data_IF_679075175799
#
_entry.id   IF_679075175799
#
_cell.length_a   1.000
_cell.length_b   1.000
_cell.length_c   1.000
_cell.angle_alpha   90.00
_cell.angle_beta   90.00
_cell.angle_gamma   90.00
#
_symmetry.space_group_name_H-M   'P 1'
#
loop_
_entity.id
_entity.type
_entity.pdbx_description
1 polymer ?
#
# COMPACT_ATOMS: atom_id res chain seq x y z
N UNK A 1 -10.01 15.44 -18.42
CA UNK A 1 -9.85 14.38 -18.06
C UNK A 1 -7.94 13.89 -18.42
N UNK A 2 -7.62 15.35 -18.30
CA UNK A 2 -6.36 14.90 -18.13
C UNK A 2 -5.94 14.94 -16.25
N UNK A 3 -6.94 15.10 -15.70
CA UNK A 3 -6.77 15.14 -13.95
C UNK A 3 -6.04 13.92 -13.41
N UNK A 4 -6.22 12.74 -13.68
CA UNK A 4 -5.46 11.33 -13.56
C UNK A 4 -3.89 11.52 -13.58
N UNK A 5 -3.81 11.62 -14.93
CA UNK A 5 -2.19 11.97 -15.87
C UNK A 5 -1.06 12.37 -14.34
N UNK A 6 -1.46 13.70 -13.99
CA UNK A 6 -0.46 14.27 -13.21
C UNK A 6 -0.41 13.53 -11.73
N UNK A 7 -1.33 13.21 -11.25
CA UNK A 7 -1.17 12.29 -9.81
C UNK A 7 -0.84 10.72 -10.69
N UNK A 8 -0.75 9.99 -11.63
CA UNK A 8 0.05 9.26 -11.97
C UNK A 8 1.55 9.61 -11.73
N UNK A 9 1.87 10.74 -13.08
CA UNK A 9 3.43 10.91 -12.72
C UNK A 9 3.58 11.29 -11.32
N UNK A 10 3.07 11.86 -10.35
CA UNK A 10 3.59 12.55 -9.02
C UNK A 10 3.99 10.95 -8.52
N UNK A 11 2.97 9.94 -8.51
CA UNK A 11 3.58 8.78 -7.38
C UNK A 11 4.82 8.18 -7.97
N UNK A 12 4.70 7.66 -9.63
CA UNK A 12 5.87 7.45 -10.56
C UNK A 12 7.40 7.94 -10.12
N UNK A 13 6.91 9.42 -9.98
CA UNK A 13 8.17 10.18 -9.72
C UNK A 13 8.43 9.98 -8.26
N UNK A 14 7.90 9.73 -7.29
CA UNK A 14 7.85 9.67 -6.12
C UNK A 14 9.05 7.97 -5.47
N UNK A 15 8.94 7.38 -6.59
CA UNK A 15 9.55 5.57 -6.60
C UNK A 15 10.87 5.73 -7.38
N UNK A 16 11.70 5.61 -6.18
CA UNK A 16 13.06 4.84 -6.86
C UNK A 16 13.22 4.50 -8.41
N UNK A 17 13.51 4.77 -9.96
CA UNK A 17 13.54 3.81 -11.02
C UNK A 17 14.01 2.94 -10.90
N UNK A 18 14.97 2.72 -10.09
CA UNK A 18 15.80 1.19 -10.06
C UNK A 18 14.38 0.02 -9.14
N UNK A 19 13.62 0.52 -8.63
CA UNK A 19 12.28 -0.20 -7.37
C UNK A 19 11.14 -0.04 -8.69
N UNK A 20 11.02 0.49 -9.68
CA UNK A 20 10.33 0.57 -10.69
C UNK A 20 10.96 -0.30 -11.60
N UNK A 21 11.76 -0.73 -11.71
CA UNK A 21 12.73 -1.73 -12.70
C UNK A 21 12.24 -3.19 -12.39
N UNK A 22 12.69 -2.86 -11.03
CA UNK A 22 12.24 -4.90 -10.50
C UNK A 22 10.61 -5.23 -9.81
N UNK A 23 10.15 -4.05 -9.53
CA UNK A 23 8.83 -4.74 -9.23
C UNK A 23 7.87 -5.30 -10.28
N UNK A 24 7.29 -6.74 -9.48
CA UNK A 24 6.53 -7.48 -10.41
C UNK A 24 5.01 -7.03 -10.28
N UNK A 25 4.69 -6.62 -9.63
CA UNK A 25 3.02 -6.27 -8.99
C UNK A 25 2.86 -5.37 -8.35
N UNK A 26 1.80 -4.59 -8.16
CA UNK A 26 1.51 -3.60 -7.41
C UNK A 26 0.46 -4.17 -5.94
N UNK A 27 0.66 -4.04 -4.78
CA UNK A 27 -0.39 -4.58 -3.39
C UNK A 27 -1.25 -3.05 -3.78
N UNK A 28 -2.70 -3.53 -3.98
CA UNK A 28 -3.78 -2.80 -3.71
C UNK A 28 -4.44 -2.99 -2.30
N UNK A 29 -4.75 -2.02 -1.71
CA UNK A 29 -5.09 -1.96 -0.29
C UNK A 29 -6.40 -1.40 -0.18
N UNK A 30 -7.24 -2.07 -0.14
CA UNK A 30 -8.70 -1.81 0.04
C UNK A 30 -9.42 -0.09 0.90
N UNK A 31 -10.00 0.75 0.60
CA UNK A 31 -10.30 0.80 -0.82
C UNK A 31 -9.84 2.14 -1.52
N UNK A 32 -9.32 2.81 -1.22
CA UNK A 32 -8.53 4.01 -2.01
C UNK A 32 -7.34 3.57 -2.62
N UNK A 33 -6.70 2.60 -2.10
CA UNK A 33 -5.26 2.18 -2.77
C UNK A 33 -5.28 1.43 -3.75
N UNK A 34 -6.89 0.68 -4.25
CA UNK A 34 -7.09 0.29 -5.64
C UNK A 34 -7.00 1.37 -6.76
N UNK A 35 -7.50 2.61 -6.25
CA UNK A 35 -7.43 3.33 -7.96
C UNK A 35 -6.10 3.89 -7.76
N UNK A 36 -4.96 4.00 -6.85
CA UNK A 36 -4.02 4.77 -6.68
C UNK A 36 -3.18 3.42 -7.36
N UNK A 37 -3.28 1.97 -7.03
CA UNK A 37 -1.85 1.12 -7.32
C UNK A 37 -2.73 0.24 -9.22
N UNK A 38 -4.11 0.56 -9.54
CA UNK A 38 -4.28 0.44 -10.92
C UNK A 38 -3.74 1.63 -11.53
N UNK A 39 -3.67 2.89 -11.16
CA UNK A 39 -2.83 3.69 -12.09
C UNK A 39 -1.60 3.43 -12.08
N UNK A 40 -0.70 3.01 -11.50
CA UNK A 40 0.83 2.22 -11.40
C UNK A 40 0.47 1.50 -12.66
N UNK A 41 0.11 0.45 -12.03
CA UNK A 41 0.28 -1.15 -12.39
C UNK A 41 -0.07 -0.89 -14.14
N UNK A 42 -1.03 -0.03 -14.26
CA UNK A 42 -1.76 0.02 -16.02
C UNK A 42 -0.46 0.92 -16.89
N UNK A 43 -0.09 1.78 -16.00
CA UNK A 43 0.85 2.76 -16.80
C UNK A 43 2.32 2.28 -16.46
N UNK A 44 2.73 1.55 -16.10
CA UNK A 44 4.06 0.31 -16.26
C UNK A 44 3.96 -0.90 -16.48
N UNK A 45 2.76 -1.35 -16.87
CA UNK A 45 2.61 -2.80 -17.67
C UNK A 45 2.90 -3.65 -16.50
N UNK A 46 2.75 -3.38 -15.28
CA UNK A 46 2.63 -4.48 -14.07
C UNK A 46 1.87 -4.94 -13.91
N UNK A 47 1.84 -6.36 -12.89
CA UNK A 47 0.58 -6.47 -12.22
C UNK A 47 -0.11 -6.42 -11.11
N UNK A 48 -1.09 -7.04 -10.07
CA UNK A 48 -2.16 -6.22 -9.32
C UNK A 48 -2.41 -7.07 -8.66
N UNK A 49 -2.32 -6.82 -7.35
CA UNK A 49 -2.64 -8.00 -6.19
C UNK A 49 -3.49 -7.14 -5.31
N UNK A 50 -4.70 -7.59 -4.86
CA UNK A 50 -5.46 -6.96 -3.94
C UNK A 50 -5.41 -7.38 -2.68
N UNK A 51 -5.83 -6.20 -1.93
CA UNK A 51 -5.70 -6.80 -0.13
C UNK A 51 -7.10 -6.38 0.22
N UNK A 52 -7.77 -7.27 0.54
CA UNK A 52 -9.42 -6.50 0.85
C UNK A 52 -9.89 -7.25 2.24
N UNK A 53 -10.85 -6.69 2.93
CA UNK A 53 -10.99 -7.35 4.13
C UNK A 53 -12.19 -8.54 3.81
N UNK A 54 -11.96 -9.27 5.01
CA UNK A 54 -12.20 -10.62 5.12
C UNK A 54 -13.63 -10.77 4.06
N UNK A 55 -13.89 -12.02 3.56
CA UNK A 55 -14.99 -12.51 2.42
C UNK A 55 -15.05 -12.00 1.43
N UNK A 56 -14.75 -11.10 1.23
CA UNK A 56 -14.74 -10.32 -0.26
C UNK A 56 -13.83 -10.93 -1.40
N UNK A 57 -13.27 -11.92 -1.28
CA UNK A 57 -12.26 -12.38 -2.34
C UNK A 57 -12.98 -13.80 -2.36
N UNK A 58 -12.50 -14.40 -3.71
CA UNK A 58 -12.85 -16.08 -4.16
C UNK A 58 -11.53 -16.85 -3.03
N UNK A 59 -12.05 -17.82 -2.37
CA UNK A 59 -11.06 -18.71 -2.07
C UNK A 59 -9.98 -19.34 -3.07
N UNK A 60 -8.92 -19.56 -2.98
CA UNK A 60 -8.31 -20.07 -1.76
C UNK A 60 -7.82 -18.50 -1.58
N UNK A 61 -7.67 -18.59 0.02
CA UNK A 61 -7.06 -16.71 0.63
C UNK A 61 -6.17 -17.28 1.45
N UNK A 62 -5.41 -16.08 2.14
CA UNK A 62 -4.17 -16.40 3.40
C UNK A 62 -4.92 -14.55 4.21
N UNK A 63 -4.73 -14.65 4.84
CA UNK A 63 -5.52 -13.65 5.82
C UNK A 63 -4.38 -13.39 6.68
N UNK A 64 -4.61 -11.99 7.65
CA UNK A 64 -4.13 -11.50 8.72
C UNK A 64 -4.94 -10.72 9.96
N UNK A 65 -5.32 -11.11 11.14
CA UNK A 65 -5.88 -10.35 11.42
C UNK A 65 -4.85 -9.00 11.93
N UNK A 66 -6.12 -7.97 12.24
CA UNK A 66 -5.36 -6.47 12.76
C UNK A 66 -6.24 -5.96 14.00
N UNK A 67 -5.73 -4.99 14.63
CA UNK A 67 -6.72 -4.50 15.74
C UNK A 67 -7.14 -3.19 15.44
N UNK A 68 -8.00 -2.98 15.57
CA UNK A 68 -8.83 -1.69 15.85
C UNK A 68 -9.28 -0.95 17.06
N UNK A 69 -9.41 0.19 17.39
CA UNK A 69 -10.19 0.69 17.81
C UNK A 69 -11.30 0.46 18.74
N UNK A 70 -12.10 -0.61 17.79
CA UNK A 70 -13.43 -1.11 17.73
C UNK A 70 -13.55 -2.69 18.17
N UNK A 71 -12.33 -3.19 17.72
CA UNK A 71 -12.15 -4.64 17.84
C UNK A 71 -11.19 -5.26 16.77
N UNK A 72 -11.37 -6.06 16.35
CA UNK A 72 -10.66 -6.82 15.14
C UNK A 72 -10.81 -6.97 13.97
N UNK A 73 -10.46 -6.51 12.65
CA UNK A 73 -10.99 -6.62 11.38
C UNK A 73 -9.52 -7.83 10.52
N UNK A 74 -9.67 -8.13 9.92
CA UNK A 74 -8.83 -9.24 8.89
C UNK A 74 -8.73 -8.58 7.52
N UNK A 75 -7.50 -8.95 6.85
CA UNK A 75 -7.41 -8.61 5.97
C UNK A 75 -7.02 -9.76 4.93
N UNK A 76 -7.10 -9.67 3.60
CA UNK A 76 -7.09 -11.12 3.15
C UNK A 76 -6.64 -11.05 1.90
N UNK A 77 -5.78 -11.69 1.20
CA UNK A 77 -5.10 -11.55 -0.22
C UNK A 77 -4.92 -13.18 -0.70
N UNK A 78 -5.39 -13.46 -2.33
CA UNK A 78 -5.53 -14.36 -2.85
C UNK A 78 -4.12 -15.53 -2.32
N UNK A 79 -4.51 -16.38 -1.90
CA UNK A 79 -3.40 -17.68 -2.09
C UNK A 79 -2.73 -18.37 -3.30
N UNK A 80 -1.73 -18.98 -3.44
CA UNK A 80 -1.64 -20.01 -4.71
C UNK A 80 -0.87 -18.72 -5.79
N UNK A 81 -0.77 -17.74 -5.75
CA UNK A 81 -0.19 -16.62 -6.59
C UNK A 81 1.42 -16.59 -6.56
N UNK A 82 1.90 -17.17 -7.94
CA UNK A 82 3.56 -17.09 -7.88
C UNK A 82 3.90 -16.08 -6.59
N UNK A 83 5.16 -16.23 -6.18
CA UNK A 83 6.44 -15.37 -5.32
C UNK A 83 6.32 -14.05 -6.40
N UNK A 84 6.27 -13.00 -6.32
CA UNK A 84 6.92 -11.44 -6.89
C UNK A 84 7.01 -10.86 -6.13
N UNK A 85 8.05 -9.73 -6.62
CA UNK A 85 8.51 -8.58 -5.81
C UNK A 85 7.32 -7.51 -5.74
N UNK A 86 7.13 -6.81 -4.77
CA UNK A 86 5.88 -6.30 -4.98
C UNK A 86 6.00 -4.69 -4.23
N UNK A 87 5.24 -3.77 -4.43
CA UNK A 87 5.29 -2.31 -3.80
C UNK A 87 3.78 -2.49 -3.43
N UNK A 88 3.55 -1.86 -2.25
CA UNK A 88 2.09 -1.87 -1.35
C UNK A 88 2.01 -0.73 -1.87
N UNK A 89 0.50 -0.31 -2.00
CA UNK A 89 -0.13 1.16 -2.44
C UNK A 89 -1.05 1.18 -1.47
N UNK A 90 -1.28 2.97 -1.00
CA UNK A 90 -2.67 2.64 -0.17
C UNK A 90 -2.44 4.64 -0.53
N UNK A 91 -3.61 5.21 -0.29
CA UNK A 91 -3.48 6.51 0.17
C UNK A 91 -2.96 7.54 1.04
N UNK A 92 -3.56 7.06 2.58
CA UNK A 92 -2.82 7.97 3.55
C UNK A 92 -1.65 6.53 4.47
N UNK A 93 -0.75 7.08 5.18
CA UNK A 93 -0.72 6.56 5.89
C UNK A 93 -0.38 7.44 7.23
N UNK A 94 -1.20 7.06 8.54
CA UNK A 94 -1.37 7.86 9.65
C UNK A 94 -0.66 6.55 10.46
N UNK A 95 -1.06 5.89 11.62
CA UNK A 95 -0.75 5.17 12.36
C UNK A 95 0.19 4.05 12.27
N UNK A 96 -0.06 3.14 10.72
CA UNK A 96 0.63 2.19 10.18
C UNK A 96 0.27 1.40 10.61
N UNK A 97 -0.84 1.18 11.17
CA UNK A 97 -1.34 -0.17 11.74
C UNK A 97 -1.60 -1.04 10.25
N UNK A 98 -3.04 -0.56 9.48
CA UNK A 98 -2.97 -1.41 7.94
C UNK A 98 -2.06 -1.35 7.62
N UNK A 99 -0.86 -0.88 6.97
CA UNK A 99 -0.01 -0.73 6.66
C UNK A 99 1.15 -2.13 7.09
N UNK A 100 1.30 -2.26 8.47
CA UNK A 100 2.06 -3.11 9.24
C UNK A 100 1.29 -4.55 8.85
N UNK A 101 -0.14 -5.06 8.93
CA UNK A 101 -0.62 -5.87 8.23
C UNK A 101 -0.55 -6.72 7.18
N UNK A 102 -0.75 -5.31 6.17
CA UNK A 102 -0.43 -5.65 4.99
C UNK A 102 0.69 -6.20 5.17
N UNK A 103 1.80 -5.48 4.93
CA UNK A 103 3.03 -5.92 5.24
C UNK A 103 3.43 -7.51 5.61
N UNK A 104 2.45 -8.10 6.45
CA UNK A 104 2.77 -9.66 6.99
C UNK A 104 2.29 -10.39 6.32
N UNK A 105 0.82 -9.90 5.96
CA UNK A 105 0.46 -11.04 4.97
C UNK A 105 0.88 -10.84 3.59
N UNK A 106 1.47 -10.16 2.87
CA UNK A 106 2.11 -10.18 2.00
C UNK A 106 3.10 -11.13 2.04
N UNK A 107 4.13 -11.21 3.17
CA UNK A 107 5.13 -11.72 3.82
C UNK A 107 4.67 -13.65 3.44
N UNK A 108 3.27 -13.45 4.20
CA UNK A 108 2.59 -15.11 4.40
C UNK A 108 2.24 -15.72 3.22
N UNK A 109 2.14 -14.84 1.94
CA UNK A 109 1.83 -15.20 0.84
C UNK A 109 3.12 -15.45 -0.29
N UNK A 110 4.14 -15.59 0.51
CA UNK A 110 5.91 -15.48 0.14
C UNK A 110 6.38 -14.71 -1.26
N UNK A 111 5.72 -13.23 -1.03
CA UNK A 111 6.21 -11.92 -2.34
C UNK A 111 7.07 -11.28 -1.09
N UNK A 112 8.06 -10.52 -2.00
CA UNK A 112 9.17 -9.52 -1.24
C UNK A 112 8.41 -8.32 -1.58
N UNK A 113 8.58 -7.48 -0.39
CA UNK A 113 7.73 -6.64 -0.29
C UNK A 113 9.13 -5.55 -0.93
N UNK A 114 9.05 -4.52 -1.74
CA UNK A 114 10.13 -3.71 -1.81
C UNK A 114 10.26 -2.36 -0.97
N UNK A 115 8.92 -1.86 -1.07
CA UNK A 115 8.57 -0.80 0.02
C UNK A 115 7.12 -0.49 -0.25
N UNK A 116 6.47 0.57 0.58
CA UNK A 116 5.26 0.92 0.03
C UNK A 116 5.01 2.75 -0.33
N UNK A 117 3.97 2.65 -1.61
CA UNK A 117 4.28 3.67 -2.22
C UNK A 117 2.51 4.39 -1.53
N UNK A 118 2.74 5.71 -1.17
CA UNK A 118 1.08 6.40 -0.04
C UNK A 118 1.42 7.62 -0.57
N UNK A 119 0.56 8.36 -1.24
CA UNK A 119 0.04 9.28 -1.70
C UNK A 119 0.52 10.48 -0.49
N UNK A 120 -0.18 10.64 0.83
CA UNK A 120 0.11 11.16 1.69
C UNK A 120 0.56 10.69 3.24
N UNK A 121 1.74 10.91 3.80
CA UNK A 121 2.30 10.03 4.76
C UNK A 121 1.91 11.28 6.07
N UNK A 122 1.73 11.11 6.65
CA UNK A 122 1.91 11.68 8.38
C UNK A 122 2.55 11.06 9.19
N UNK A 123 4.12 11.36 8.94
CA UNK A 123 5.46 11.07 9.59
C UNK A 123 4.98 11.05 11.03
N UNK A 124 4.65 12.29 11.75
CA UNK A 124 4.71 12.00 12.63
C UNK A 124 3.65 10.89 13.69
N UNK A 125 2.51 10.52 13.09
CA UNK A 125 1.73 9.77 13.49
C UNK A 125 2.03 8.19 13.82
N UNK A 126 3.15 7.85 13.21
CA UNK A 126 3.53 6.41 12.97
C UNK A 126 4.99 6.55 13.36
N UNK A 127 5.82 4.83 13.90
CA UNK A 127 7.31 5.07 13.82
C UNK A 127 8.18 3.87 12.96
N UNK A 128 9.15 4.01 12.70
CA UNK A 128 9.80 3.08 11.62
C UNK A 128 9.09 1.92 11.13
N UNK A 129 8.31 1.54 10.10
CA UNK A 129 7.79 0.33 10.44
C UNK A 129 8.44 -0.59 9.52
N UNK A 130 9.85 -0.56 9.41
CA UNK A 130 10.85 -1.76 8.69
C UNK A 130 10.05 -1.80 7.36
N UNK A 131 10.06 -0.95 6.43
CA UNK A 131 10.02 -1.16 5.02
C UNK A 131 10.28 0.50 4.64
N UNK A 132 10.58 0.76 3.25
CA UNK A 132 11.21 1.54 2.78
C UNK A 132 9.28 2.14 2.48
N UNK A 133 9.55 3.77 2.85
CA UNK A 133 7.99 4.36 2.18
C UNK A 133 8.31 5.82 1.34
N UNK A 134 7.54 5.37 0.56
CA UNK A 134 7.88 6.56 -0.56
C UNK A 134 6.37 7.44 -0.52
N UNK A 135 6.56 8.35 -0.47
CA UNK A 135 5.59 9.61 -0.30
C UNK A 135 5.66 10.42 -1.65
N UNK A 136 4.04 10.77 -1.79
CA UNK A 136 4.00 11.90 -2.62
C UNK A 136 3.65 13.39 -1.86
N UNK A 137 3.26 13.50 -1.10
CA UNK A 137 3.30 13.91 0.15
C UNK A 137 3.55 13.82 1.17
N UNK A 138 3.80 14.47 2.09
CA UNK A 138 3.92 14.26 3.26
C UNK A 138 3.93 15.75 4.60
N UNK A 139 3.61 15.37 5.99
CA UNK A 139 3.09 16.32 6.44
C UNK A 139 3.63 15.94 7.70
N UNK A 140 4.52 16.99 8.38
CA UNK A 140 5.17 16.88 9.48
C UNK A 140 5.15 17.95 10.25
N UNK A 141 3.70 18.71 10.11
CA UNK A 141 3.18 19.38 10.93
C UNK A 141 2.96 18.87 12.06
N UNK A 142 3.56 19.79 13.71
CA UNK A 142 3.26 19.09 14.83
C UNK A 142 1.54 19.16 15.26
N UNK A 143 1.43 18.39 16.12
CA UNK A 143 -0.11 17.99 16.67
C UNK A 143 -0.79 19.19 16.65
N UNK A 144 -0.22 20.75 17.38
CA UNK A 144 -0.75 21.81 17.66
C UNK A 144 -1.11 22.59 16.47
N UNK A 145 -0.12 22.31 15.06
CA UNK A 145 -0.43 23.11 14.05
C UNK A 145 -1.50 22.61 13.38
N UNK A 146 -1.70 20.94 13.56
CA UNK A 146 -3.04 20.38 13.29
C UNK A 146 -4.17 20.97 13.78
N UNK A 147 -4.29 21.01 15.09
CA UNK A 147 -5.40 21.18 15.91
C UNK A 147 -5.63 22.51 15.47
N UNK A 148 -4.92 23.13 14.97
CA UNK A 148 -5.48 24.81 14.68
C UNK A 148 -6.20 25.23 12.96
#
# INVERSE_FOLDING_TARGET
>A
MSNIEPLTDALITSIPAEQLAEVDSFVAVEARGFVLASLLAQRLGKGLLLVRKAGKLPPPVVGVGYSLEYGLDRLEMAANTPSQKVIIVDDVLATGGTLKAVKQLVAKCNHEVLGASIFLDLPDLHADLGLKIWSVLDDKSKPESVAA
#
